data_IF_911017467261
#
_entry.id   IF_911017467261
#
_cell.length_a   1.000
_cell.length_b   1.000
_cell.length_c   1.000
_cell.angle_alpha   90.00
_cell.angle_beta   90.00
_cell.angle_gamma   90.00
#
_symmetry.space_group_name_H-M   'P 1'
#
loop_
_entity.id
_entity.type
_entity.pdbx_description
1 polymer ?
#
# COMPACT_ATOMS: atom_id res chain seq x y z
N UNK A 1 3.43 -0.21 0.80
CA UNK A 1 4.02 -1.03 1.10
C UNK A 1 3.70 -2.85 0.37
N UNK A 2 3.62 -3.21 -0.75
CA UNK A 2 3.16 -4.44 -1.00
C UNK A 2 4.11 -5.50 -0.89
N UNK A 3 3.81 -6.56 -0.27
CA UNK A 3 4.16 -7.90 0.15
C UNK A 3 4.04 -8.58 -1.16
N UNK A 4 4.68 -9.20 -1.49
CA UNK A 4 4.30 -10.11 -2.75
C UNK A 4 3.84 -11.70 -2.06
N UNK A 5 2.75 -11.80 -2.64
CA UNK A 5 2.47 -13.82 -2.03
C UNK A 5 4.05 -14.48 -2.62
N UNK A 6 4.79 -14.76 -0.99
CA UNK A 6 6.15 -15.71 -1.26
C UNK A 6 5.66 -16.94 -2.09
N UNK A 7 6.12 -16.91 -3.96
CA UNK A 7 6.18 -17.54 -4.72
C UNK A 7 4.98 -18.83 -4.58
N UNK A 8 3.57 -17.79 -4.65
CA UNK A 8 2.73 -18.94 -4.80
C UNK A 8 2.67 -19.62 -5.90
N UNK A 9 4.34 -19.22 -7.32
CA UNK A 9 3.62 -20.09 -8.36
C UNK A 9 5.03 -21.05 -8.36
N UNK A 10 5.67 -20.66 -6.59
CA UNK A 10 7.28 -22.32 -6.97
C UNK A 10 6.56 -23.08 -6.35
N UNK A 11 6.89 -24.24 -6.83
CA UNK A 11 6.34 -26.28 -6.51
C UNK A 11 6.19 -25.69 -5.14
N UNK A 12 6.82 -25.40 -4.08
CA UNK A 12 6.57 -25.54 -2.45
C UNK A 12 6.18 -24.48 -1.66
N UNK A 13 5.84 -23.33 -2.68
CA UNK A 13 4.86 -22.34 -2.03
C UNK A 13 3.50 -22.71 -1.12
N UNK A 14 3.60 -21.98 -0.09
CA UNK A 14 2.32 -21.72 1.35
C UNK A 14 1.66 -20.69 1.03
N UNK A 15 0.78 -20.96 0.83
CA UNK A 15 -0.23 -19.26 0.25
C UNK A 15 -0.31 -18.68 1.54
N UNK A 16 -0.95 -19.75 2.44
CA UNK A 16 -1.28 -19.34 4.13
C UNK A 16 -0.12 -18.77 5.37
N UNK A 17 0.85 -19.24 4.54
CA UNK A 17 1.85 -19.05 5.52
C UNK A 17 2.60 -17.62 4.84
N UNK A 18 2.43 -17.23 3.45
CA UNK A 18 3.00 -15.91 2.99
C UNK A 18 1.66 -14.83 3.33
N UNK A 19 0.40 -15.39 3.19
CA UNK A 19 -1.01 -14.35 4.55
C UNK A 19 -0.23 -13.95 5.34
N UNK A 20 0.00 -15.03 6.37
CA UNK A 20 0.40 -15.10 7.95
C UNK A 20 1.90 -14.14 7.55
N UNK A 21 2.33 -13.56 7.19
CA UNK A 21 3.51 -13.16 7.04
C UNK A 21 3.26 -11.40 6.73
N UNK A 22 2.48 -11.96 5.87
CA UNK A 22 1.85 -10.18 5.23
C UNK A 22 0.76 -9.54 6.48
N UNK A 23 -0.03 -10.55 7.21
CA UNK A 23 -0.63 -10.17 8.36
C UNK A 23 0.33 -9.75 9.94
N UNK A 24 1.55 -10.35 9.69
CA UNK A 24 2.03 -9.82 10.52
C UNK A 24 3.02 -8.91 10.91
N UNK A 25 3.69 -8.70 9.52
CA UNK A 25 3.70 -7.40 8.95
C UNK A 25 3.16 -6.09 9.25
N UNK A 26 1.53 -6.26 8.75
CA UNK A 26 0.45 -5.80 9.20
C UNK A 26 0.24 -5.16 10.88
N UNK A 27 0.31 -6.35 11.54
CA UNK A 27 0.29 -5.56 12.80
C UNK A 27 1.58 -4.89 13.29
N UNK A 28 2.76 -4.88 12.92
CA UNK A 28 3.58 -4.49 13.46
C UNK A 28 4.22 -2.68 13.17
N UNK A 29 3.52 -2.28 11.75
CA UNK A 29 3.50 -0.76 11.37
C UNK A 29 2.89 0.24 12.45
N UNK A 30 3.56 0.94 12.45
CA UNK A 30 3.18 1.69 13.23
C UNK A 30 3.49 3.47 11.89
N UNK A 31 2.02 3.29 11.49
CA UNK A 31 1.65 4.22 10.95
C UNK A 31 1.85 5.99 11.23
N UNK A 32 1.85 6.54 12.83
CA UNK A 32 1.59 7.82 13.17
C UNK A 32 3.29 7.43 13.94
N UNK A 33 3.84 6.69 13.91
CA UNK A 33 5.25 6.78 13.77
C UNK A 33 6.03 7.10 12.54
N UNK A 34 5.83 7.27 11.34
CA UNK A 34 5.99 7.17 9.89
C UNK A 34 5.84 8.68 10.01
N UNK A 35 4.29 8.81 9.92
CA UNK A 35 3.64 10.26 9.81
C UNK A 35 4.48 11.40 10.73
N UNK A 36 4.73 11.12 11.70
CA UNK A 36 5.22 11.86 12.27
C UNK A 36 6.70 12.38 12.58
N UNK A 37 7.41 11.47 12.90
CA UNK A 37 8.89 11.30 12.88
C UNK A 37 9.67 11.50 11.35
N UNK A 38 9.28 10.69 10.33
CA UNK A 38 9.78 10.74 8.76
C UNK A 38 9.17 12.38 8.00
N UNK A 39 7.70 12.23 8.23
CA UNK A 39 7.16 12.66 7.31
C UNK A 39 6.77 14.22 8.14
N UNK A 40 7.43 14.68 9.08
CA UNK A 40 6.73 15.76 10.14
C UNK A 40 5.25 16.38 9.91
N UNK A 41 4.74 15.16 9.83
CA UNK A 41 2.72 15.38 10.08
C UNK A 41 2.90 16.00 8.56
N UNK A 42 3.37 15.76 7.40
CA UNK A 42 2.98 16.02 6.17
C UNK A 42 2.16 15.51 5.38
N UNK A 43 2.17 13.70 5.62
CA UNK A 43 1.70 12.91 5.23
C UNK A 43 0.44 12.29 6.78
N UNK A 44 -0.20 11.74 6.26
CA UNK A 44 -1.55 10.92 7.37
C UNK A 44 -1.57 9.87 7.41
N UNK A 45 -1.44 9.04 8.52
CA UNK A 45 -1.79 7.30 8.29
C UNK A 45 -3.20 6.64 7.81
N UNK A 46 -3.13 5.83 7.06
CA UNK A 46 -3.59 5.82 5.94
C UNK A 46 -3.89 3.66 6.68
N UNK A 47 -5.55 3.61 6.44
CA UNK A 47 -5.37 2.45 7.00
C UNK A 47 -6.70 1.73 5.95
N UNK A 48 -6.78 2.41 4.77
CA UNK A 48 -8.19 1.78 3.94
C UNK A 48 -7.07 1.43 2.60
N UNK A 49 -8.00 1.28 1.51
CA UNK A 49 -7.80 0.85 0.00
C UNK A 49 -7.99 2.71 -0.83
N UNK A 50 -8.86 3.15 -0.03
CA UNK A 50 -9.33 4.00 -0.88
C UNK A 50 -8.71 5.45 0.29
N UNK A 51 -8.35 6.32 -0.08
CA UNK A 51 -7.98 7.82 0.21
C UNK A 51 -9.09 8.26 1.28
N UNK A 52 -9.19 9.11 2.16
CA UNK A 52 -9.96 9.59 2.76
C UNK A 52 -10.43 10.73 2.05
N UNK A 53 -11.76 11.15 2.15
CA UNK A 53 -12.53 12.35 1.39
C UNK A 53 -12.67 11.77 -0.30
N UNK A 54 -12.67 10.31 -0.34
CA UNK A 54 -13.34 9.55 -1.52
C UNK A 54 -14.54 8.22 -1.05
N UNK A 55 -15.30 8.63 -1.86
CA UNK A 55 -16.59 7.75 -1.65
C UNK A 55 -16.00 6.50 -1.34
N UNK A 56 -16.67 5.81 -0.37
CA UNK A 56 -16.99 4.13 -0.08
C UNK A 56 -15.27 3.93 0.51
N UNK A 57 -14.43 5.16 0.83
CA UNK A 57 -13.81 5.47 2.15
C UNK A 57 -14.04 4.10 3.42
N UNK A 58 -13.28 3.38 4.10
CA UNK A 58 -13.02 2.34 5.20
C UNK A 58 -12.37 2.18 5.34
N UNK A 59 -12.06 2.14 6.74
CA UNK A 59 -10.64 2.40 7.80
C UNK A 59 -10.65 0.95 8.14
N UNK A 60 -10.69 -0.18 7.14
CA UNK A 60 -10.68 -1.80 7.72
C UNK A 60 -8.90 -2.06 8.33
N UNK A 61 -8.57 -1.86 7.74
CA UNK A 61 -6.58 -2.30 9.01
C UNK A 61 -6.88 -1.80 9.69
N UNK A 62 -7.81 -0.72 10.30
CA UNK A 62 -7.49 -0.34 11.92
C UNK A 62 -8.28 -1.10 12.74
N UNK A 63 -8.95 -1.36 12.38
CA UNK A 63 -9.84 -2.54 13.29
C UNK A 63 -9.16 -4.07 12.93
N UNK A 64 -8.68 -4.30 12.11
CA UNK A 64 -7.56 -5.80 11.81
C UNK A 64 -6.89 -5.68 12.26
N UNK A 65 -5.78 -4.85 12.02
CA UNK A 65 -4.59 -5.01 12.51
C UNK A 65 -3.87 -4.38 13.64
N UNK A 66 -3.05 -4.93 14.15
CA UNK A 66 -2.55 -3.98 15.48
C UNK A 66 -3.85 -3.67 16.59
N UNK A 67 -3.98 -3.05 17.61
CA UNK A 67 -4.50 -2.88 18.61
C UNK A 67 -4.89 -0.90 18.52
N UNK A 68 -6.13 -0.75 17.96
CA UNK A 68 -6.73 0.56 17.31
C UNK A 68 -5.23 1.57 16.78
N UNK A 69 -4.81 0.75 15.63
CA UNK A 69 -3.63 1.29 15.08
C UNK A 69 -2.55 1.10 15.63
N UNK A 70 -2.15 0.71 16.28
CA UNK A 70 -0.73 0.80 17.19
C UNK A 70 -0.40 -0.69 17.25
N UNK A 71 1.02 -0.36 16.70
CA UNK A 71 1.93 -2.44 16.66
C UNK A 71 1.16 -3.17 17.82
N UNK A 72 1.24 -4.37 17.18
CA UNK A 72 0.70 -5.71 18.23
C UNK A 72 1.86 -7.21 17.84
N UNK A 73 2.47 -6.72 18.60
CA UNK A 73 4.00 -8.01 18.68
C UNK A 73 3.23 -9.38 19.03
N UNK A 74 2.03 -9.29 19.90
CA UNK A 74 1.69 -10.41 20.30
C UNK A 74 0.66 -11.01 19.05
N UNK A 75 0.03 -10.20 18.33
CA UNK A 75 -1.22 -10.66 17.22
C UNK A 75 -0.20 -10.62 16.18
N UNK A 76 1.20 -10.51 15.73
CA UNK A 76 1.74 -10.98 14.72
C UNK A 76 2.66 -11.94 15.07
N UNK A 77 3.06 -12.32 16.74
CA UNK A 77 3.62 -13.57 16.94
C UNK A 77 2.53 -14.72 16.93
N UNK A 78 1.14 -14.39 17.21
CA UNK A 78 0.11 -15.29 17.27
C UNK A 78 -0.53 -16.11 15.63
N UNK A 79 -0.19 -14.91 14.73
CA UNK A 79 -0.44 -15.25 13.21
C UNK A 79 0.71 -16.05 12.86
N UNK A 80 1.60 -15.90 12.86
CA UNK A 80 3.05 -16.26 12.51
C UNK A 80 3.53 -17.84 13.06
N UNK A 81 3.05 -17.85 14.39
CA UNK A 81 2.72 -19.38 15.06
C UNK A 81 1.53 -19.91 14.38
N UNK A 82 0.48 -19.60 14.35
CA UNK A 82 -0.99 -20.23 13.96
C UNK A 82 -0.82 -21.01 12.86
N UNK A 83 -0.06 -20.32 12.18
CA UNK A 83 0.56 -20.56 10.22
C UNK A 83 1.90 -21.59 9.94
N UNK A 84 2.42 -21.75 11.40
CA UNK A 84 3.37 -22.51 11.52
C UNK A 84 4.63 -21.95 10.89
N UNK A 85 4.92 -20.76 10.71
CA UNK A 85 6.02 -19.49 9.97
C UNK A 85 7.02 -19.78 11.60
N UNK A 86 8.20 -19.95 10.58
CA UNK A 86 9.52 -20.51 11.69
C UNK A 86 10.05 -18.72 11.83
N UNK A 87 10.06 -18.24 13.01
CA UNK A 87 11.18 -16.66 13.27
C UNK A 87 12.23 -16.91 13.52
N UNK A 88 13.31 -15.87 13.44
CA UNK A 88 12.71 -14.60 12.50
C UNK A 88 12.49 -14.97 11.77
N UNK A 89 11.26 -14.31 10.55
CA UNK A 89 11.33 -14.72 8.73
C UNK A 89 12.69 -13.42 8.53
N UNK A 90 13.61 -14.07 7.38
CA UNK A 90 14.28 -13.51 6.96
C UNK A 90 13.29 -12.74 5.38
N UNK A 91 13.45 -11.01 5.59
CA UNK A 91 12.70 -10.78 4.76
C UNK A 91 13.28 -9.82 3.87
N UNK A 92 13.58 -9.43 2.78
CA UNK A 92 14.27 -9.12 2.02
C UNK A 92 12.99 -7.69 1.35
N UNK A 93 13.28 -6.37 2.28
CA UNK A 93 12.33 -5.48 1.79
C UNK A 93 13.11 -4.06 0.65
N UNK A 94 12.07 -3.93 -0.49
CA UNK A 94 13.25 -2.99 -1.29
C UNK A 94 12.29 -2.01 -1.30
N UNK A 95 13.04 -0.61 -2.21
CA UNK A 95 12.34 0.88 -1.54
C UNK A 95 13.11 1.82 -2.68
N UNK A 96 13.14 2.48 -2.93
CA UNK A 96 13.51 2.92 -4.17
C UNK A 96 13.24 4.57 -3.60
N UNK A 97 14.98 5.64 -3.45
CA UNK A 97 15.16 6.90 -3.26
C UNK A 97 15.07 7.82 -3.68
N UNK A 98 15.64 7.94 -5.30
CA UNK A 98 15.09 8.85 -6.85
C UNK A 98 14.18 8.89 -6.76
N UNK A 99 13.16 8.23 -7.09
CA UNK A 99 11.55 8.70 -7.34
C UNK A 99 10.75 9.08 -6.33
N UNK A 100 10.42 8.49 -5.17
CA UNK A 100 10.11 8.80 -4.32
C UNK A 100 10.45 9.84 -3.46
N UNK A 101 11.58 10.09 -3.29
CA UNK A 101 12.24 11.13 -2.55
C UNK A 101 12.95 10.46 -1.61
N UNK A 102 13.83 11.43 -1.15
CA UNK A 102 15.08 11.15 0.08
C UNK A 102 14.07 10.58 0.96
N UNK A 103 12.99 10.80 1.63
CA UNK A 103 12.46 10.49 2.70
C UNK A 103 11.96 8.60 2.75
N UNK A 104 12.45 8.07 1.36
CA UNK A 104 12.13 7.09 1.68
C UNK A 104 12.77 6.70 2.48
N UNK A 105 14.11 6.82 2.45
CA UNK A 105 14.89 6.03 3.00
C UNK A 105 15.18 5.67 4.41
N UNK A 106 14.66 6.85 4.91
CA UNK A 106 13.85 7.27 6.70
C UNK A 106 12.70 6.44 6.48
N UNK A 107 11.93 6.17 6.06
CA UNK A 107 10.65 5.86 6.10
C UNK A 107 11.16 3.97 6.40
N UNK A 108 12.10 3.47 5.47
CA UNK A 108 11.68 2.17 5.00
C UNK A 108 13.26 2.07 6.29
N UNK A 109 13.79 2.50 6.66
CA UNK A 109 15.00 2.25 7.68
C UNK A 109 14.06 1.85 9.37
N UNK A 110 13.06 3.21 9.40
CA UNK A 110 11.79 3.11 10.38
C UNK A 110 10.90 1.78 10.69
N UNK A 111 10.45 1.22 9.24
CA UNK A 111 9.79 -0.15 9.02
C UNK A 111 10.66 -1.22 9.34
N UNK A 112 11.77 -1.07 8.90
CA UNK A 112 12.62 -2.32 9.29
C UNK A 112 12.52 -2.32 10.69
N UNK A 113 13.19 -1.22 11.51
CA UNK A 113 13.31 -0.91 13.11
C UNK A 113 11.93 -1.63 13.59
N UNK A 114 10.91 -1.41 13.00
CA UNK A 114 9.23 -1.89 13.84
C UNK A 114 9.31 -3.11 13.02
N UNK A 115 9.68 -3.63 12.54
CA UNK A 115 9.58 -5.15 11.73
C UNK A 115 10.21 -6.15 12.97
N UNK A 116 11.86 -5.70 12.96
CA UNK A 116 12.73 -6.45 13.85
C UNK A 116 12.65 -5.97 15.51
N UNK A 117 11.86 -5.20 16.10
CA UNK A 117 11.60 -5.01 17.53
C UNK A 117 10.84 -6.10 18.16
N UNK A 118 10.26 -6.78 17.83
CA UNK A 118 9.41 -8.28 18.07
C UNK A 118 10.60 -9.63 18.04
N UNK A 119 11.48 -9.40 17.65
CA UNK A 119 12.17 -10.38 17.17
C UNK A 119 11.68 -11.64 16.25
N UNK A 120 10.99 -10.39 14.91
CA UNK A 120 9.58 -12.09 14.55
C UNK A 120 10.61 -11.46 13.13
N UNK A 121 11.05 -11.08 12.56
CA UNK A 121 12.05 -10.53 11.58
C UNK A 121 13.31 -10.41 11.35
N UNK A 122 14.00 -10.92 10.45
CA UNK A 122 15.22 -10.13 10.32
C UNK A 122 15.08 -9.17 8.79
N UNK A 123 15.46 -8.03 8.46
CA UNK A 123 15.00 -7.15 7.47
C UNK A 123 16.52 -7.11 6.68
N UNK A 124 16.22 -7.47 5.54
CA UNK A 124 17.67 -7.06 4.68
C UNK A 124 16.65 -6.07 3.62
N UNK A 125 17.31 -4.62 3.96
CA UNK A 125 16.88 -3.26 3.82
C UNK A 125 17.82 -2.89 2.37
N UNK A 126 16.94 -3.14 1.27
CA UNK A 126 17.93 -2.67 0.06
C UNK A 126 17.62 -1.84 -0.95
N UNK A 127 17.91 -1.40 -1.62
CA UNK A 127 17.53 -0.08 -2.54
C UNK A 127 17.85 -0.06 -4.38
N UNK A 128 17.22 0.23 -4.59
CA UNK A 128 17.40 0.21 -6.77
C UNK A 128 17.10 1.89 -7.40
N UNK A 129 17.71 2.07 -7.88
CA UNK A 129 17.14 2.93 -8.65
C UNK A 129 15.58 2.63 -9.41
N UNK A 130 15.21 3.70 -10.02
CA UNK A 130 13.63 3.86 -10.69
C UNK A 130 13.34 2.98 -11.68
N UNK A 131 14.94 3.34 -12.87
CA UNK A 131 14.76 2.37 -14.06
C UNK A 131 14.42 1.10 -13.82
N UNK A 132 15.54 0.49 -13.11
CA UNK A 132 15.48 -1.17 -12.36
C UNK A 132 14.40 -1.59 -11.92
N UNK A 133 14.19 -0.65 -10.91
CA UNK A 133 12.69 -1.26 -9.81
C UNK A 133 11.92 -1.28 -10.58
N UNK A 134 11.46 -0.26 -11.64
CA UNK A 134 10.07 -0.76 -12.26
C UNK A 134 10.22 -1.82 -13.54
N UNK A 135 11.38 -2.45 -13.53
CA UNK A 135 11.75 -3.53 -14.41
C UNK A 135 11.42 -4.99 -13.81
N UNK A 136 12.61 -4.74 -12.16
CA UNK A 136 12.45 -6.15 -11.48
C UNK A 136 11.49 -6.41 -10.42
N UNK A 137 10.43 -5.62 -10.11
CA UNK A 137 9.25 -5.75 -9.59
C UNK A 137 7.93 -6.11 -10.35
N UNK A 138 7.58 -6.31 -11.35
CA UNK A 138 6.63 -6.59 -12.26
C UNK A 138 6.67 -7.79 -12.69
N UNK A 139 5.32 -8.60 -12.08
CA UNK A 139 5.02 -10.23 -12.37
C UNK A 139 5.00 -10.51 -13.82
N UNK A 140 5.56 -11.15 -14.90
CA UNK A 140 5.45 -11.86 -16.05
C UNK A 140 4.88 -13.19 -15.99
N UNK A 141 4.65 -13.65 -17.29
CA UNK A 141 4.53 -14.82 -17.62
C UNK A 141 5.69 -15.96 -17.44
N UNK A 142 7.27 -15.49 -17.12
CA UNK A 142 8.51 -15.95 -17.01
C UNK A 142 9.08 -15.81 -15.46
N UNK A 143 8.61 -14.78 -14.86
CA UNK A 143 8.87 -13.98 -13.54
C UNK A 143 7.78 -13.74 -12.66
N UNK A 144 7.99 -14.37 -11.41
CA UNK A 144 7.15 -13.63 -10.25
C UNK A 144 7.74 -11.84 -9.94
N UNK A 145 8.87 -11.28 -10.44
CA UNK A 145 9.11 -10.34 -9.88
C UNK A 145 10.50 -10.74 -8.98
N UNK A 146 11.20 -9.71 -8.74
CA UNK A 146 12.33 -10.04 -8.16
C UNK A 146 12.59 -9.49 -6.54
N UNK A 147 11.84 -9.03 -6.08
CA UNK A 147 11.14 -8.13 -4.89
C UNK A 147 9.81 -8.76 -4.58
N UNK A 148 10.75 -9.41 -3.36
CA UNK A 148 9.24 -10.53 -2.15
C UNK A 148 8.55 -9.29 -1.79
N UNK A 149 9.15 -8.08 -1.42
CA UNK A 149 8.67 -6.89 -0.25
C UNK A 149 9.36 -5.51 -1.21
N UNK A 150 7.74 -4.36 -1.27
CA UNK A 150 8.58 -3.52 -1.80
C UNK A 150 7.70 -2.76 -1.79
N UNK A 151 8.72 -0.79 -1.91
CA UNK A 151 7.30 0.26 -1.98
C UNK A 151 6.91 1.07 -3.20
N UNK A 152 5.54 1.09 -3.29
CA UNK A 152 4.88 1.57 -3.96
C UNK A 152 4.17 2.51 -4.08
N UNK A 153 4.33 4.12 -4.45
CA UNK A 153 3.10 5.13 -4.05
C UNK A 153 2.38 5.17 -5.49
N UNK A 154 1.12 5.94 -5.58
CA UNK A 154 0.07 6.02 -6.09
C UNK A 154 0.19 7.70 -6.21
N UNK A 155 -0.43 8.18 -7.62
CA UNK A 155 -0.83 9.09 -8.26
C UNK A 155 -2.11 9.02 -8.56
N UNK A 156 -3.09 9.49 -8.77
CA UNK A 156 -4.69 9.39 -9.41
C UNK A 156 -4.57 10.00 -10.58
N UNK A 157 -4.65 9.23 -11.61
CA UNK A 157 -5.09 9.69 -12.98
C UNK A 157 -6.13 10.42 -12.79
N UNK A 158 -7.17 10.45 -12.26
CA UNK A 158 -8.75 10.95 -12.30
C UNK A 158 -8.81 10.39 -10.63
N UNK A 159 -9.97 11.32 -10.12
CA UNK A 159 -10.40 11.79 -8.86
C UNK A 159 -11.42 10.91 -9.37
N UNK A 160 -11.44 9.39 -8.92
CA UNK A 160 -12.41 8.51 -8.83
C UNK A 160 -11.79 7.25 -7.81
N UNK A 161 -12.63 6.37 -6.50
CA UNK A 161 -12.23 5.24 -5.90
C UNK A 161 -11.39 4.36 -6.84
N UNK A 162 -12.32 4.02 -8.00
CA UNK A 162 -11.79 2.66 -8.72
C UNK A 162 -10.18 3.31 -9.22
N UNK A 163 -9.77 4.13 -9.13
CA UNK A 163 -8.17 4.76 -9.79
C UNK A 163 -7.07 4.08 -8.36
N UNK A 164 -8.07 3.92 -7.25
CA UNK A 164 -7.14 3.08 -6.35
C UNK A 164 -7.21 1.49 -6.07
N UNK A 165 -8.47 1.23 -6.79
CA UNK A 165 -8.39 -0.40 -7.01
C UNK A 165 -8.11 -1.41 -8.02
N UNK A 166 -8.66 -0.93 -9.19
CA UNK A 166 -8.52 -1.48 -10.53
C UNK A 166 -6.95 -1.72 -11.16
N UNK A 167 -6.55 -0.25 -10.68
CA UNK A 167 -4.55 -0.76 -10.79
C UNK A 167 -3.84 -1.74 -9.72
N UNK A 168 -4.13 -2.20 -8.80
CA UNK A 168 -3.76 -2.66 -8.12
C UNK A 168 -4.73 -4.30 -7.79
N UNK A 169 -5.55 -4.37 -8.21
CA UNK A 169 -6.15 -5.44 -7.61
C UNK A 169 -7.32 -6.48 -8.84
N UNK A 170 -7.49 -5.58 -9.99
CA UNK A 170 -8.02 -6.22 -10.94
C UNK A 170 -7.28 -7.53 -11.55
N UNK A 171 -8.21 -8.31 -12.03
CA UNK A 171 -7.39 -9.10 -13.00
C UNK A 171 -6.20 -8.80 -14.14
N UNK A 172 -5.25 -9.23 -14.63
CA UNK A 172 -4.27 -8.27 -15.41
C UNK A 172 -3.93 -7.28 -14.83
N UNK A 173 -3.70 -6.85 -13.53
CA UNK A 173 -3.72 -5.04 -13.15
C UNK A 173 -2.50 -4.15 -13.83
N UNK A 174 -2.90 -3.08 -13.47
CA UNK A 174 -1.46 -2.25 -14.39
C UNK A 174 0.05 -2.47 -13.64
N UNK A 175 -0.27 -2.60 -12.11
CA UNK A 175 0.61 -2.47 -11.50
C UNK A 175 2.17 -3.76 -11.74
N UNK A 176 1.05 -4.78 -12.62
CA UNK A 176 1.67 -5.86 -12.33
C UNK A 176 1.92 -7.10 -11.44
N UNK A 177 1.21 -7.13 -10.68
CA UNK A 177 1.34 -7.21 -9.24
C UNK A 177 1.32 -8.75 -9.34
N UNK A 178 1.07 -9.59 -9.85
CA UNK A 178 0.81 -10.74 -9.79
C UNK A 178 -0.53 -11.30 -8.79
N UNK A 179 -1.48 -10.32 -8.33
CA UNK A 179 -2.46 -10.74 -7.77
C UNK A 179 -3.93 -10.68 -8.84
N UNK A 180 -4.24 -11.75 -7.86
CA UNK A 180 -5.93 -12.08 -8.72
C UNK A 180 -6.87 -12.61 -7.22
N UNK A 181 -7.86 -12.72 -7.10
CA UNK A 181 -8.73 -13.16 -6.84
C UNK A 181 -10.75 -12.68 -7.49
N UNK A 182 -11.01 -13.45 -7.78
CA UNK A 182 -12.33 -13.55 -8.70
C UNK A 182 -13.52 -12.96 -8.14
N UNK A 183 -13.47 -12.56 -6.78
CA UNK A 183 -14.58 -11.49 -5.53
C UNK A 183 -14.39 -10.75 -5.77
N UNK A 184 -13.76 -9.81 -5.53
CA UNK A 184 -12.42 -8.93 -5.88
C UNK A 184 -12.87 -8.88 -7.22
N UNK A 185 -11.94 -9.13 -8.12
CA UNK A 185 -12.36 -8.72 -10.11
C UNK A 185 -13.83 -8.68 -10.24
N UNK A 186 -15.13 -9.38 -10.08
CA UNK A 186 -16.26 -9.30 -10.00
C UNK A 186 -16.92 -8.14 -9.64
N UNK A 187 -16.57 -7.47 -8.50
CA UNK A 187 -16.75 -6.29 -7.99
C UNK A 187 -16.84 -4.90 -8.24
N UNK A 188 -15.01 -5.36 -8.60
CA UNK A 188 -14.49 -4.27 -9.28
C UNK A 188 -14.91 -3.86 -10.68
N UNK A 189 -15.47 -4.90 -11.30
CA UNK A 189 -15.84 -5.27 -12.98
C UNK A 189 -17.95 -4.37 -12.39
N UNK A 190 -18.57 -4.95 -11.42
CA UNK A 190 -19.99 -5.15 -10.80
C UNK A 190 -19.99 -3.43 -10.43
N UNK A 191 -18.74 -2.20 -9.82
CA UNK A 191 -18.84 -1.09 -9.53
C UNK A 191 -18.58 -0.14 -10.91
N UNK A 192 -18.03 -0.72 -11.37
CA UNK A 192 -17.70 0.49 -12.96
C UNK A 192 -18.79 0.79 -13.52
N UNK A 193 -19.84 -0.22 -13.37
CA UNK A 193 -20.88 0.21 -14.20
C UNK A 193 -22.56 0.62 -13.48
N UNK A 194 -22.20 0.84 -11.86
CA UNK A 194 -23.10 1.21 -10.83
C UNK A 194 -23.78 2.68 -11.09
N UNK A 195 -24.88 2.75 -11.73
CA UNK A 195 -25.30 4.36 -11.12
C UNK A 195 -25.80 5.11 -9.90
N UNK A 196 -26.19 4.38 -8.98
CA UNK A 196 -26.71 4.92 -8.11
C UNK A 196 -24.95 4.65 -6.85
N UNK A 197 -24.89 5.95 -6.37
CA UNK A 197 -23.77 6.42 -5.61
C UNK A 197 -23.58 5.40 -4.31
N UNK A 198 -24.90 5.44 -3.74
CA UNK A 198 -24.52 4.76 -2.39
C UNK A 198 -24.59 3.00 -2.54
N UNK A 199 -25.19 2.44 -3.69
CA UNK A 199 -25.14 0.89 -3.92
C UNK A 199 -23.26 0.75 -4.48
N UNK A 200 -22.78 1.39 -5.09
CA UNK A 200 -21.54 1.79 -5.78
C UNK A 200 -20.63 1.84 -4.36
N UNK A 201 -20.84 2.77 -3.09
CA UNK A 201 -20.26 2.88 -2.24
C UNK A 201 -19.89 1.48 -1.47
N UNK A 202 -21.39 0.94 -1.03
CA UNK A 202 -20.86 -0.40 -1.18
C UNK A 202 -20.26 -1.29 -1.32
N UNK A 203 -20.28 -1.46 -2.74
CA UNK A 203 -19.70 -2.14 -3.23
C UNK A 203 -18.21 -2.19 -2.74
N UNK A 204 -17.74 -0.93 -2.93
CA UNK A 204 -16.33 -0.39 -3.02
C UNK A 204 -15.90 -0.44 -1.57
N UNK A 205 -16.33 -0.43 -0.33
CA UNK A 205 -16.16 -0.81 0.93
C UNK A 205 -16.10 -2.19 0.60
N UNK A 206 -16.60 -3.18 0.36
CA UNK A 206 -16.64 -4.86 0.39
C UNK A 206 -15.54 -5.38 -0.33
N UNK A 207 -15.31 -4.54 -1.62
CA UNK A 207 -13.61 -4.81 -2.08
C UNK A 207 -12.60 -4.61 -1.30
N UNK A 208 -12.52 -3.33 -0.03
CA UNK A 208 -11.48 -3.12 1.10
C UNK A 208 -11.41 -4.42 1.96
N UNK A 209 -12.70 -4.81 2.56
CA UNK A 209 -12.86 -5.61 3.24
C UNK A 209 -12.26 -6.73 2.98
N UNK A 210 -12.45 -7.11 1.64
CA UNK A 210 -12.00 -8.58 1.06
C UNK A 210 -10.25 -8.19 0.89
N UNK A 211 -9.89 -7.01 0.56
CA UNK A 211 -8.92 -7.13 0.40
C UNK A 211 -7.79 -7.04 1.51
N UNK A 212 -8.82 -6.31 2.74
CA UNK A 212 -7.75 -6.22 4.44
C UNK A 212 -7.65 -7.97 4.69
N UNK A 213 -8.52 -8.72 4.58
CA UNK A 213 -8.06 -10.08 4.81
C UNK A 213 -7.53 -10.66 3.69
N UNK A 214 -7.45 -10.36 2.27
CA UNK A 214 -6.44 -11.32 0.95
C UNK A 214 -4.80 -10.50 1.84
N UNK A 215 -5.24 -8.89 2.22
CA UNK A 215 -3.73 -8.10 2.49
C UNK A 215 -2.38 -8.41 1.59
N UNK A 216 -2.93 -8.07 -0.12
CA UNK A 216 -1.88 -8.09 -0.66
C UNK A 216 -0.69 -7.19 -1.08
N UNK A 217 -2.05 -5.79 -0.61
CA UNK A 217 -0.75 -4.04 -0.01
C UNK A 217 -1.42 -4.02 0.90
N UNK A 218 -0.58 -3.25 1.57
CA UNK A 218 -0.29 -2.72 2.54
C UNK A 218 0.12 -1.30 2.85
N UNK A 219 -1.40 -0.55 2.41
CA UNK A 219 -1.01 1.29 2.63
C UNK A 219 -0.83 1.58 3.84
N UNK A 220 0.18 2.57 3.79
CA UNK A 220 0.67 3.22 5.07
C UNK A 220 0.30 4.55 5.43
N UNK A 221 0.68 5.48 4.03
CA UNK A 221 0.28 6.89 4.80
C UNK A 221 -0.45 7.46 3.01
N UNK A 222 -0.96 8.55 3.31
CA UNK A 222 -1.39 9.67 2.36
C UNK A 222 -0.79 10.90 2.63
N UNK A 223 -0.91 11.38 1.56
CA UNK A 223 0.18 12.46 1.42
C UNK A 223 -1.62 13.56 0.98
N UNK A 224 -0.85 14.92 0.99
CA UNK A 224 -1.64 16.09 0.72
C UNK A 224 -0.69 16.43 -0.71
N UNK A 225 -1.55 17.20 -1.76
CA UNK A 225 -0.99 17.82 -2.34
C UNK A 225 -0.84 18.95 -1.93
N UNK A 226 0.19 19.74 -2.26
CA UNK A 226 1.12 21.31 -1.60
C UNK A 226 1.25 21.91 -2.72
N UNK A 227 1.70 23.25 -2.52
CA UNK A 227 1.68 23.93 -3.31
C UNK A 227 2.14 25.67 -2.38
N UNK A 228 3.46 25.94 -2.98
CA UNK A 228 3.90 27.35 -2.22
C UNK A 228 3.78 28.57 -3.60
N UNK A 229 2.96 29.30 -3.15
CA UNK A 229 3.00 30.39 -3.96
C UNK A 229 3.51 32.07 -3.04
N UNK A 230 3.77 33.09 -3.40
CA UNK A 230 4.32 34.06 -3.44
C UNK A 230 3.01 34.89 -2.94
N UNK A 231 3.27 35.98 -2.00
CA UNK A 231 2.48 36.72 -1.62
C UNK A 231 1.67 37.32 -2.77
N UNK A 232 1.96 37.32 -3.61
CA UNK A 232 1.51 38.48 -5.23
C UNK A 232 1.10 37.58 -6.09
N UNK A 233 0.95 36.35 -5.79
CA UNK A 233 0.43 35.22 -7.06
C UNK A 233 -0.81 34.58 -6.76
N UNK A 234 -1.76 34.72 -7.57
CA UNK A 234 -3.23 34.19 -7.20
C UNK A 234 -3.41 33.42 -8.10
N UNK A 235 -4.59 32.71 -8.64
CA UNK A 235 -4.72 32.06 -9.25
C UNK A 235 -4.46 30.32 -9.31
N UNK A 236 -3.75 29.63 -7.96
CA UNK A 236 -3.19 29.03 -7.72
C UNK A 236 -4.20 27.60 -7.40
N UNK A 237 -4.69 26.92 -8.01
CA UNK A 237 -5.46 25.89 -7.95
C UNK A 237 -5.17 24.90 -7.54
N UNK A 238 -5.05 23.87 -6.67
CA UNK A 238 -5.22 21.99 -6.50
C UNK A 238 -6.75 21.91 -6.87
N UNK A 239 -6.31 20.54 -7.45
CA UNK A 239 -7.39 19.66 -7.55
C UNK A 239 -6.81 18.32 -7.43
N UNK A 240 -7.60 17.69 -7.51
CA UNK A 240 -8.08 15.77 -7.25
C UNK A 240 -7.16 15.23 -7.98
N UNK A 241 -7.00 15.79 -9.35
CA UNK A 241 -6.83 15.37 -10.53
C UNK A 241 -4.73 15.20 -10.41
N UNK A 242 -4.20 16.13 -9.31
CA UNK A 242 -2.99 16.46 -9.27
C UNK A 242 -2.28 16.91 -10.22
N UNK A 243 -3.29 17.79 -11.00
CA UNK A 243 -2.57 18.55 -12.15
C UNK A 243 -2.80 20.15 -12.09
N UNK A 244 -1.81 20.83 -12.12
CA UNK A 244 -1.72 22.58 -11.92
C UNK A 244 -2.18 22.92 -12.98
N UNK A 245 -2.70 24.24 -12.68
CA UNK A 245 -3.30 24.52 -13.71
C UNK A 245 -2.90 26.30 -14.42
N UNK A 246 -1.62 25.84 -14.92
CA UNK A 246 -0.98 27.38 -14.74
C UNK A 246 -1.32 28.52 -15.44
N UNK A 247 -2.50 27.95 -16.63
CA UNK A 247 -3.43 29.03 -17.39
C UNK A 247 -3.89 30.26 -16.20
N UNK A 248 -4.52 29.44 -14.83
CA UNK A 248 -5.45 30.18 -14.01
C UNK A 248 -4.38 31.46 -13.10
N UNK A 249 -2.61 31.22 -13.37
CA UNK A 249 -2.55 31.93 -12.79
C UNK A 249 -1.67 33.28 -13.12
N UNK A 250 -2.03 34.17 -11.76
CA UNK A 250 -1.47 35.79 -12.28
C UNK A 250 -0.42 35.95 -11.11
N UNK A 251 0.14 37.20 -11.62
CA UNK A 251 0.69 38.19 -10.87
C UNK A 251 0.23 39.11 -10.24
#
# INVERSE_FOLDING_TARGET
MKIQPFGESQPNADANKAKAVRQAVANLIDRDELATKVYKKTYTPMYSYIPDGLAGHEDTLKAAYGENGKPSVDKARKVLKDAGVTTPVDLKLQYNGDHYGSSSADEYAAIKSQLEEGGLFSVDLQQTEWTQYNKDRVVTKDSDGAYPVYQLGWFPDYSDPDNYLSPFFRDGNFVNNGYSNKEINDLIVKQAVQTDENARAETLKQIQRLETDDLSTIPLLQGAQTAVAGSNVKGVVLDASFRFRYSSVTK
#
